data_IF_033753134759
#
_entry.id   IF_033753134759
#
_cell.length_a   1.000
_cell.length_b   1.000
_cell.length_c   1.000
_cell.angle_alpha   90.00
_cell.angle_beta   90.00
_cell.angle_gamma   90.00
#
_symmetry.space_group_name_H-M   'P 1'
#
loop_
_entity.id
_entity.type
_entity.pdbx_description
1 polymer ?
#
# COMPACT_ATOMS: atom_id res chain seq x y z
N UNK A 1 -4.14 -37.90 57.18
CA UNK A 1 -4.97 -37.33 56.02
C UNK A 1 -4.98 -36.38 55.75
N UNK A 2 -4.28 -36.03 54.93
CA UNK A 2 -4.84 -36.31 53.05
C UNK A 2 -6.10 -35.03 52.84
N UNK A 3 -5.88 -34.19 51.90
CA UNK A 3 -5.17 -34.05 50.78
C UNK A 3 -5.20 -32.68 50.24
N UNK A 4 -4.69 -32.19 49.00
CA UNK A 4 -4.60 -31.45 48.15
C UNK A 4 -5.79 -31.79 47.01
N UNK A 5 -6.17 -31.23 45.48
CA UNK A 5 -6.89 -29.97 45.71
C UNK A 5 -7.93 -30.03 44.81
N UNK A 6 -9.11 -29.53 43.88
CA UNK A 6 -8.69 -29.48 42.50
C UNK A 6 -8.86 -27.88 42.18
N UNK A 7 -7.88 -28.20 40.88
CA UNK A 7 -8.44 -27.18 39.87
C UNK A 7 -9.84 -26.99 39.29
N UNK A 8 -10.43 -25.65 38.84
CA UNK A 8 -11.00 -25.27 37.78
C UNK A 8 -10.47 -24.36 37.15
N UNK A 9 -10.10 -25.07 36.49
CA UNK A 9 -10.08 -24.01 34.80
C UNK A 9 -11.54 -23.08 34.45
N UNK A 10 -11.24 -22.11 34.32
CA UNK A 10 -12.37 -21.10 33.84
C UNK A 10 -11.50 -20.55 32.62
N UNK A 11 -11.40 -21.00 31.73
CA UNK A 11 -11.11 -20.03 30.65
C UNK A 11 -12.84 -19.19 30.17
N UNK A 12 -12.28 -17.82 30.54
CA UNK A 12 -13.44 -17.23 29.82
C UNK A 12 -12.61 -16.00 28.75
N UNK A 13 -12.36 -15.82 27.89
CA UNK A 13 -12.29 -14.63 26.84
C UNK A 13 -13.61 -13.65 26.99
N UNK A 14 -12.61 -12.58 28.10
CA UNK A 14 -13.85 -11.07 28.44
C UNK A 14 -12.76 -10.28 27.71
N UNK A 15 -12.77 -9.75 26.83
CA UNK A 15 -12.24 -8.49 26.12
C UNK A 15 -13.26 -7.19 27.00
N UNK A 16 -12.50 -6.70 28.40
CA UNK A 16 -13.63 -5.59 28.61
C UNK A 16 -12.58 -4.50 28.49
N UNK A 17 -13.69 -4.14 26.99
CA UNK A 17 -13.09 -2.97 27.04
C UNK A 17 -13.90 -1.73 27.78
N UNK A 18 -13.11 -1.11 28.29
CA UNK A 18 -13.84 0.26 29.44
C UNK A 18 -13.69 1.28 29.05
N UNK A 19 -15.06 1.51 27.88
CA UNK A 19 -15.32 2.92 27.59
C UNK A 19 -15.69 3.70 28.69
N UNK A 20 -15.27 4.21 29.19
CA UNK A 20 -15.71 5.34 30.12
C UNK A 20 -15.80 6.96 29.35
N UNK A 21 -16.86 7.23 28.83
CA UNK A 21 -17.45 8.69 27.83
C UNK A 21 -16.74 9.67 28.21
N UNK A 22 -15.98 10.15 29.01
CA UNK A 22 -15.03 11.47 29.33
C UNK A 22 -13.75 11.45 29.03
N UNK A 23 -13.41 10.22 28.74
CA UNK A 23 -11.93 9.76 28.92
C UNK A 23 -10.93 8.90 27.41
N UNK A 24 -10.96 10.29 26.29
CA UNK A 24 -10.62 9.07 24.80
C UNK A 24 -9.12 9.21 25.28
N UNK A 25 -8.90 7.87 25.72
CA UNK A 25 -7.55 7.58 26.10
C UNK A 25 -7.59 5.83 25.87
N UNK A 26 -7.59 6.04 24.44
CA UNK A 26 -7.05 4.77 24.03
C UNK A 26 -5.44 4.25 24.66
N UNK A 27 -5.76 3.39 25.67
CA UNK A 27 -4.26 2.21 26.70
C UNK A 27 -4.15 1.17 25.50
N UNK A 28 -2.59 1.62 25.07
CA UNK A 28 -2.10 0.39 23.88
C UNK A 28 -1.37 0.10 24.83
N UNK A 29 -1.63 -1.43 24.72
CA UNK A 29 -0.61 -2.51 25.81
C UNK A 29 0.85 -2.40 25.24
N UNK A 30 1.45 -1.48 24.05
CA UNK A 30 2.79 -0.91 24.14
C UNK A 30 3.11 0.49 24.06
N UNK A 31 4.45 0.50 24.61
CA UNK A 31 4.93 1.58 24.61
C UNK A 31 4.71 3.00 22.91
N UNK A 32 4.07 3.79 23.26
CA UNK A 32 4.03 5.39 22.49
C UNK A 32 5.32 5.89 22.42
N UNK A 33 6.34 5.75 22.00
CA UNK A 33 6.97 6.71 20.93
C UNK A 33 6.52 7.63 20.63
N UNK A 34 7.32 8.61 21.28
CA UNK A 34 6.55 10.40 20.38
C UNK A 34 8.37 10.93 19.90
N UNK A 35 8.41 12.04 19.29
CA UNK A 35 9.73 12.64 18.73
C UNK A 35 10.59 11.84 17.75
N UNK A 36 10.12 10.34 17.06
CA UNK A 36 10.55 9.70 16.37
C UNK A 36 11.10 10.03 14.39
N UNK A 37 11.75 10.92 14.62
CA UNK A 37 11.79 10.88 12.97
C UNK A 37 12.26 9.83 11.87
N UNK A 38 11.42 9.42 11.20
CA UNK A 38 10.89 7.76 10.50
C UNK A 38 12.25 7.82 9.80
N UNK A 39 13.02 9.00 9.29
CA UNK A 39 14.23 8.87 8.28
C UNK A 39 15.33 8.45 9.38
N UNK A 40 15.89 8.54 10.48
CA UNK A 40 16.66 8.18 11.63
C UNK A 40 16.48 7.26 11.95
N UNK A 41 15.01 6.83 12.32
CA UNK A 41 14.37 4.93 12.65
C UNK A 41 14.74 4.24 11.98
N UNK A 42 14.49 4.47 10.63
CA UNK A 42 14.25 3.34 9.59
C UNK A 42 15.56 3.04 9.33
N UNK A 43 16.54 4.06 9.14
CA UNK A 43 18.04 4.04 9.38
C UNK A 43 18.84 3.15 10.16
N UNK A 44 18.44 3.42 11.16
CA UNK A 44 18.56 2.45 12.49
C UNK A 44 18.48 1.20 12.95
N UNK A 45 17.32 1.15 12.14
CA UNK A 45 16.37 -0.17 12.21
C UNK A 45 16.92 -1.12 11.64
N UNK A 46 17.33 -0.96 10.32
CA UNK A 46 18.01 -1.47 9.15
C UNK A 46 19.46 -1.92 10.07
N UNK A 47 20.09 -1.53 10.74
CA UNK A 47 21.66 -1.97 11.26
C UNK A 47 20.91 -3.23 12.30
N UNK A 48 19.88 -3.04 12.83
CA UNK A 48 19.68 -4.50 13.75
C UNK A 48 18.79 -5.46 13.37
N UNK A 49 18.17 -5.28 12.27
CA UNK A 49 17.04 -6.06 12.05
C UNK A 49 17.51 -7.43 11.45
N UNK A 50 17.39 -7.93 11.97
CA UNK A 50 17.73 -9.83 10.99
C UNK A 50 16.33 -9.97 9.95
N UNK A 51 17.17 -10.54 8.93
CA UNK A 51 16.70 -11.01 7.86
C UNK A 51 15.79 -11.59 7.93
N UNK A 52 14.41 -11.89 7.23
CA UNK A 52 13.29 -12.36 7.36
C UNK A 52 12.94 -12.71 6.36
N UNK A 53 12.75 -13.83 4.90
CA UNK A 53 11.87 -13.65 3.49
C UNK A 53 10.83 -14.52 4.00
N UNK A 54 10.25 -15.06 4.87
CA UNK A 54 8.66 -15.79 4.74
C UNK A 54 7.76 -15.09 4.52
N UNK A 55 7.83 -14.22 4.22
CA UNK A 55 6.46 -13.29 3.67
C UNK A 55 6.65 -13.35 1.97
N UNK A 56 8.10 -12.52 1.79
CA UNK A 56 8.95 -12.88 0.21
C UNK A 56 8.49 -13.86 -0.41
N UNK A 57 8.73 -15.06 0.49
CA UNK A 57 8.64 -16.51 -0.30
C UNK A 57 7.18 -17.01 -0.20
N UNK A 58 6.05 -16.52 0.79
CA UNK A 58 4.99 -16.96 0.64
C UNK A 58 4.05 -15.80 -0.47
N UNK A 59 4.62 -14.57 -0.84
CA UNK A 59 4.57 -13.87 -2.17
C UNK A 59 4.37 -14.71 -3.05
N UNK A 60 6.25 -15.20 -3.34
CA UNK A 60 6.71 -16.01 -4.87
C UNK A 60 5.75 -17.13 -4.66
N UNK A 61 5.45 -17.81 -4.04
CA UNK A 61 4.78 -19.23 -4.14
C UNK A 61 3.29 -18.97 -4.45
N UNK A 62 2.53 -17.97 -4.34
CA UNK A 62 1.42 -17.49 -4.94
C UNK A 62 0.91 -16.41 -5.72
N UNK A 63 2.44 -16.18 -6.31
CA UNK A 63 2.43 -14.98 -7.65
C UNK A 63 2.02 -15.57 -9.01
N UNK A 64 1.20 -14.86 -9.22
CA UNK A 64 0.38 -15.18 -10.44
C UNK A 64 1.30 -14.21 -11.29
N UNK A 65 1.24 -14.59 -12.85
CA UNK A 65 1.57 -13.65 -14.11
C UNK A 65 0.95 -12.65 -14.29
N UNK A 66 1.01 -11.43 -15.02
CA UNK A 66 0.46 -10.68 -15.24
C UNK A 66 -0.10 -11.58 -16.40
N UNK A 67 -1.39 -11.53 -16.89
CA UNK A 67 -1.80 -11.39 -18.52
C UNK A 67 -1.04 -10.26 -19.12
N UNK A 68 -0.44 -10.46 -20.71
CA UNK A 68 -1.10 -11.38 -21.51
C UNK A 68 -2.25 -10.62 -22.13
N UNK A 69 -2.54 -9.25 -22.76
CA UNK A 69 -3.12 -8.37 -23.16
C UNK A 69 -3.26 -8.94 -24.61
N UNK A 70 -4.79 -9.07 -25.12
CA UNK A 70 -4.87 -9.21 -26.31
C UNK A 70 -4.42 -8.87 -27.81
N UNK A 71 -4.29 -9.61 -28.60
CA UNK A 71 -3.67 -8.34 -29.53
C UNK A 71 -4.89 -7.35 -30.41
N UNK A 72 -4.94 -6.37 -30.46
CA UNK A 72 -5.45 -5.45 -30.86
C UNK A 72 -5.82 -5.35 -32.26
N UNK A 73 -6.55 -5.23 -33.18
CA UNK A 73 -6.29 -5.08 -34.76
C UNK A 73 -6.43 -3.16 -34.66
N UNK A 74 -5.71 -3.13 -35.68
CA UNK A 74 -5.96 -0.92 -36.03
C UNK A 74 -6.99 -0.29 -36.19
N UNK A 75 -7.80 -1.51 -36.56
CA UNK A 75 -9.03 -1.03 -37.17
C UNK A 75 -10.16 -0.93 -36.11
N UNK A 76 -9.83 -1.84 -34.80
CA UNK A 76 -10.81 -2.48 -34.17
C UNK A 76 -11.53 -0.60 -33.30
N UNK A 77 -12.24 -0.76 -32.22
CA UNK A 77 -12.56 0.40 -31.45
C UNK A 77 -11.37 0.16 -30.61
N UNK A 78 -11.24 1.42 -29.85
CA UNK A 78 -9.79 1.55 -28.96
C UNK A 78 -10.62 1.26 -27.74
N UNK A 79 -10.02 0.66 -26.80
CA UNK A 79 -9.92 -0.54 -25.68
C UNK A 79 -9.33 0.52 -24.89
N UNK A 80 -9.62 0.64 -23.56
CA UNK A 80 -8.89 0.96 -22.34
C UNK A 80 -7.56 0.52 -22.28
N UNK A 81 -7.59 -0.78 -22.40
CA UNK A 81 -6.41 -2.07 -22.12
C UNK A 81 -5.41 -2.07 -23.18
N UNK A 82 -5.98 -1.64 -24.42
CA UNK A 82 -5.23 -1.08 -25.71
C UNK A 82 -4.82 0.09 -25.34
N UNK A 83 -5.36 1.11 -25.06
CA UNK A 83 -4.66 2.62 -24.72
C UNK A 83 -3.18 2.28 -23.53
N UNK A 84 -3.89 1.57 -22.58
CA UNK A 84 -2.84 1.27 -21.38
C UNK A 84 -1.44 0.20 -22.10
N UNK A 85 -1.87 -0.34 -22.97
CA UNK A 85 -0.26 -1.13 -23.86
C UNK A 85 0.33 -0.13 -24.25
N UNK A 86 -0.16 0.82 -24.88
CA UNK A 86 0.44 2.05 -25.76
C UNK A 86 1.27 3.03 -24.46
N UNK A 87 0.57 3.46 -23.42
CA UNK A 87 1.50 4.03 -22.36
C UNK A 87 2.22 3.29 -21.89
N UNK A 88 2.07 1.95 -21.02
CA UNK A 88 3.52 1.11 -20.69
C UNK A 88 4.72 1.29 -21.74
N UNK A 89 4.12 1.21 -23.26
CA UNK A 89 5.55 1.81 -23.93
C UNK A 89 6.20 2.95 -24.28
N UNK A 90 5.70 3.74 -23.80
CA UNK A 90 5.99 5.68 -23.69
C UNK A 90 6.72 5.19 -22.09
N UNK A 91 6.32 4.79 -21.11
CA UNK A 91 7.03 5.12 -20.04
C UNK A 91 8.46 4.03 -20.00
N UNK A 92 9.08 5.51 -19.66
CA UNK A 92 10.66 5.36 -19.04
C UNK A 92 11.14 5.93 -17.77
N UNK A 93 12.54 5.64 -17.59
CA UNK A 93 12.99 6.09 -16.49
C UNK A 93 13.14 8.18 -16.22
N UNK A 94 13.15 8.22 -17.05
CA UNK A 94 13.21 9.95 -17.62
C UNK A 94 11.15 10.28 -17.33
N UNK A 95 10.96 9.38 -17.61
CA UNK A 95 8.85 10.11 -17.68
C UNK A 95 8.46 10.04 -16.52
N UNK A 96 7.39 11.11 -16.23
CA UNK A 96 6.70 11.28 -15.05
C UNK A 96 5.10 10.92 -15.61
N UNK A 97 4.66 10.08 -14.53
CA UNK A 97 3.03 9.83 -14.57
C UNK A 97 2.00 10.73 -13.41
N UNK A 98 1.71 10.99 -14.13
CA UNK A 98 0.29 11.98 -13.23
C UNK A 98 -1.02 11.99 -13.67
N UNK A 99 -1.73 10.66 -12.71
CA UNK A 99 -2.75 10.08 -12.66
C UNK A 99 -4.11 11.05 -12.05
N UNK A 100 -4.53 11.11 -12.78
CA UNK A 100 -5.78 12.06 -12.91
C UNK A 100 -7.22 11.36 -11.75
N UNK A 101 -7.53 12.16 -10.92
CA UNK A 101 -8.69 11.62 -10.09
C UNK A 101 -9.31 10.60 -11.03
N UNK A 102 -10.41 8.72 -10.56
CA UNK A 102 -11.18 8.39 -11.33
C UNK A 102 -10.52 7.10 -11.66
N UNK A 103 -10.96 6.65 -12.72
CA UNK A 103 -10.26 5.43 -13.34
C UNK A 103 -8.97 5.78 -13.84
N UNK A 104 -8.18 6.64 -13.85
CA UNK A 104 -6.93 6.84 -14.28
C UNK A 104 -5.95 6.12 -13.32
N UNK A 105 -6.65 6.26 -11.72
CA UNK A 105 -5.45 5.55 -10.69
C UNK A 105 -5.64 4.30 -10.41
N UNK A 106 -6.98 3.68 -11.14
CA UNK A 106 -7.09 2.07 -11.37
C UNK A 106 -6.07 1.51 -12.55
N UNK A 107 -5.95 2.24 -13.58
CA UNK A 107 -5.40 2.02 -14.81
C UNK A 107 -3.96 2.00 -14.52
N UNK A 108 -3.51 3.38 -14.35
CA UNK A 108 -2.29 3.62 -13.75
C UNK A 108 -1.39 2.93 -12.73
N UNK A 109 -2.29 2.32 -11.99
CA UNK A 109 -1.54 1.76 -10.87
C UNK A 109 -1.02 -0.09 -11.34
N UNK A 110 -1.36 -0.03 -12.37
CA UNK A 110 -1.33 -1.18 -13.63
C UNK A 110 0.16 -1.36 -14.03
N UNK A 111 0.56 0.19 -14.49
CA UNK A 111 1.43 0.75 -15.13
C UNK A 111 3.04 0.07 -14.13
N UNK A 112 3.82 -0.90 -15.25
CA UNK A 112 4.94 -0.85 -14.31
C UNK A 112 6.32 -0.19 -14.63
N UNK A 113 6.44 1.08 -13.69
CA UNK A 113 7.27 2.02 -13.55
C UNK A 113 8.78 1.71 -13.60
N UNK A 114 9.71 1.97 -14.76
CA UNK A 114 11.25 2.02 -14.55
C UNK A 114 11.62 2.62 -13.50
N UNK A 115 12.89 2.06 -12.61
CA UNK A 115 13.74 2.83 -11.94
C UNK A 115 14.26 4.13 -12.24
N UNK A 116 13.69 5.51 -11.29
CA UNK A 116 13.68 6.46 -12.02
C UNK A 116 12.53 7.66 -12.59
N UNK A 117 11.47 7.14 -12.94
CA UNK A 117 10.54 7.01 -13.56
C UNK A 117 9.36 7.88 -11.86
N UNK A 118 8.78 9.05 -12.09
CA UNK A 118 8.33 9.96 -11.31
C UNK A 118 6.50 9.25 -11.51
N UNK A 119 6.15 9.21 -10.43
CA UNK A 119 4.53 8.58 -10.44
C UNK A 119 3.52 9.76 -9.43
N UNK A 120 3.00 10.33 -9.86
CA UNK A 120 2.02 11.60 -8.68
C UNK A 120 0.87 11.20 -9.21
N UNK A 121 -0.30 11.34 -8.12
CA UNK A 121 -1.65 11.04 -7.43
C UNK A 121 -2.33 11.70 -6.98
N UNK A 122 -3.55 12.28 -6.39
CA UNK A 122 -3.92 13.08 -5.48
C UNK A 122 -5.04 12.33 -5.09
N UNK A 123 -4.36 11.23 -3.83
CA UNK A 123 -5.51 10.26 -3.75
C UNK A 123 -6.10 10.54 -2.17
N UNK A 124 -5.72 11.66 -1.43
CA UNK A 124 -6.12 12.22 -0.17
C UNK A 124 -7.16 13.33 -0.42
N UNK A 125 -7.23 13.98 -1.42
CA UNK A 125 -7.95 14.97 -1.49
C UNK A 125 -9.26 14.88 -2.85
N UNK A 126 -8.41 14.17 -3.73
CA UNK A 126 -9.41 13.34 -5.37
C UNK A 126 -10.01 14.41 -6.04
N UNK A 127 -9.55 15.37 -6.16
CA UNK A 127 -10.06 17.00 -6.46
C UNK A 127 -9.68 16.56 -8.42
N UNK A 128 -11.02 16.45 -9.14
CA UNK A 128 -11.14 16.32 -10.59
C UNK A 128 -10.59 17.48 -11.51
N UNK A 129 -9.57 17.45 -12.27
CA UNK A 129 -9.20 18.29 -12.93
C UNK A 129 -7.34 19.06 -11.86
N UNK A 130 -7.33 18.43 -11.16
CA UNK A 130 -6.05 19.06 -10.52
C UNK A 130 -4.64 18.88 -11.13
N UNK A 131 -5.16 17.59 -12.72
CA UNK A 131 -3.77 17.85 -13.24
C UNK A 131 -3.25 18.58 -14.60
N UNK A 132 -4.48 19.75 -14.47
CA UNK A 132 -4.00 20.51 -15.95
C UNK A 132 -3.74 21.77 -14.93
N UNK A 133 -2.90 22.15 -13.55
CA UNK A 133 -2.97 22.64 -12.76
C UNK A 133 -1.23 21.81 -12.65
N UNK A 134 -1.44 21.06 -11.90
CA UNK A 134 -0.26 20.61 -11.53
C UNK A 134 0.75 20.31 -12.69
N UNK A 135 -0.14 19.76 -14.58
CA UNK A 135 1.02 19.75 -15.15
C UNK A 135 1.85 21.17 -15.80
N UNK A 136 1.03 22.09 -15.52
CA UNK A 136 2.15 23.38 -15.87
C UNK A 136 2.93 23.52 -15.12
N UNK A 137 2.74 23.47 -13.31
CA UNK A 137 3.58 24.03 -12.76
C UNK A 137 4.42 22.84 -12.84
N UNK A 138 4.74 21.70 -13.44
CA UNK A 138 5.99 20.75 -13.61
C UNK A 138 6.87 20.46 -14.77
N UNK A 139 5.93 21.11 -15.60
CA UNK A 139 6.82 21.40 -17.41
C UNK A 139 7.25 22.51 -16.75
#
# INVERSE_FOLDING_TARGET
>A
MSMLPPNSVSSSMGTHLNLSSNDLRVQTRYPLFREVIRINFLKSLSKRLKCNITAYENYHRGYVPEGQSPKSDPKEPLRVYVLFQHIQKMVSSETGVIAETRDSWFNCQKLKLPRGCRYEFQLQYGSIGWLVGVTLGYA
#
